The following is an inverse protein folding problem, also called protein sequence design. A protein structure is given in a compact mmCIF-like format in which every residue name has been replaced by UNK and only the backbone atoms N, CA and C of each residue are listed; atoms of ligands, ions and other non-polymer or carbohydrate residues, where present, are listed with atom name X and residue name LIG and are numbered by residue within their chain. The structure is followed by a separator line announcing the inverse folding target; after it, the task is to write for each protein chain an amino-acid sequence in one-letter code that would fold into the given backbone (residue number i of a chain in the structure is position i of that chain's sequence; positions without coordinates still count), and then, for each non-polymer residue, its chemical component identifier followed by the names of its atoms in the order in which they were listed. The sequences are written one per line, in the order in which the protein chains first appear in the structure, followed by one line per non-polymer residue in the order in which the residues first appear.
data_IF_985791401250
#
_entry.id   IF_985791401250
#
_cell.length_a   1.000
_cell.length_b   1.000
_cell.length_c   1.000
_cell.angle_alpha   90.00
_cell.angle_beta   90.00
_cell.angle_gamma   90.00
#
_symmetry.space_group_name_H-M   'P 1'
#
loop_
_entity.id
_entity.type
_entity.pdbx_description
1 polymer ?
#
# COMPACT_ATOMS: atom_id res chain seq x y z
N UNK A 1 -75.62 5.33 -4.07
CA UNK A 1 -75.23 6.60 -4.57
C UNK A 1 -73.80 6.65 -5.26
N UNK A 2 -73.61 6.95 -6.39
CA UNK A 2 -72.83 7.42 -7.29
C UNK A 2 -72.63 8.63 -7.40
N UNK A 3 -71.23 9.17 -7.15
CA UNK A 3 -70.68 10.11 -8.25
C UNK A 3 -69.38 9.97 -8.45
N UNK A 4 -68.98 9.70 -10.01
CA UNK A 4 -67.84 9.92 -10.76
C UNK A 4 -66.77 11.11 -11.03
N UNK A 5 -66.22 11.33 -10.75
CA UNK A 5 -65.28 12.37 -11.81
C UNK A 5 -63.87 11.73 -12.01
N UNK A 6 -63.64 11.49 -13.46
CA UNK A 6 -62.20 11.16 -14.07
C UNK A 6 -61.87 13.15 -14.57
N UNK A 7 -60.14 12.63 -14.53
CA UNK A 7 -59.42 13.63 -15.34
C UNK A 7 -58.08 12.69 -15.24
N UNK A 8 -58.14 12.03 -16.38
CA UNK A 8 -56.94 11.58 -17.07
C UNK A 8 -56.19 13.10 -17.36
N UNK A 9 -54.83 12.92 -17.24
CA UNK A 9 -53.25 13.68 -18.14
C UNK A 9 -52.44 13.06 -17.87
N UNK A 10 -52.49 12.44 -19.27
CA UNK A 10 -51.10 11.97 -19.99
C UNK A 10 -49.72 12.63 -19.63
N UNK A 11 -48.67 12.08 -19.77
CA UNK A 11 -47.21 13.19 -19.98
C UNK A 11 -46.74 12.35 -20.95
N UNK A 12 -46.58 13.07 -21.88
CA UNK A 12 -46.19 12.63 -23.13
C UNK A 12 -44.72 12.82 -22.94
N UNK A 13 -43.23 11.93 -22.98
CA UNK A 13 -42.20 12.06 -23.48
C UNK A 13 -42.26 13.49 -24.26
N UNK A 14 -40.92 14.08 -23.33
CA UNK A 14 -40.29 14.91 -24.12
C UNK A 14 -38.54 14.66 -24.56
N UNK A 15 -38.41 14.46 -25.71
CA UNK A 15 -37.55 13.68 -26.08
C UNK A 15 -36.69 14.90 -26.79
N UNK A 16 -35.20 15.35 -26.13
CA UNK A 16 -34.23 15.63 -26.86
C UNK A 16 -32.70 16.42 -25.97
N UNK A 17 -32.26 15.22 -26.67
CA UNK A 17 -30.57 15.90 -26.86
C UNK A 17 -29.34 15.64 -25.90
N UNK A 18 -29.17 14.97 -25.97
CA UNK A 18 -27.59 14.65 -25.34
C UNK A 18 -27.05 13.51 -25.92
N UNK A 19 -26.29 13.96 -26.89
CA UNK A 19 -25.68 13.08 -27.95
C UNK A 19 -24.78 11.67 -27.40
N UNK A 20 -25.43 10.31 -27.00
CA UNK A 20 -24.89 9.47 -26.92
C UNK A 20 -24.38 8.87 -28.15
N UNK A 21 -22.72 8.54 -28.19
CA UNK A 21 -21.83 7.96 -29.24
C UNK A 21 -22.41 6.48 -29.11
N UNK A 22 -23.15 5.91 -30.48
CA UNK A 22 -23.62 4.36 -29.73
C UNK A 22 -22.46 3.83 -29.81
N UNK A 23 -22.21 2.98 -28.79
CA UNK A 23 -21.05 2.11 -28.29
C UNK A 23 -21.43 1.24 -29.44
N UNK A 24 -20.75 0.73 -30.74
CA UNK A 24 -20.81 -0.33 -31.48
C UNK A 24 -21.30 -1.62 -30.34
N UNK A 25 -22.19 -2.58 -31.21
CA UNK A 25 -22.28 -3.86 -30.15
C UNK A 25 -20.97 -4.85 -30.56
N UNK A 26 -20.13 -4.41 -29.97
CA UNK A 26 -19.26 -5.35 -29.31
C UNK A 26 -18.84 -6.05 -28.00
N UNK A 27 -19.62 -5.14 -27.16
CA UNK A 27 -19.18 -5.37 -25.83
C UNK A 27 -20.48 -5.60 -24.99
N UNK A 28 -20.89 -7.32 -25.09
CA UNK A 28 -21.83 -8.23 -24.57
C UNK A 28 -20.50 -9.12 -23.76
N UNK A 29 -20.39 -8.77 -22.42
CA UNK A 29 -19.90 -9.86 -21.57
C UNK A 29 -20.33 -11.30 -21.53
N UNK A 30 -19.40 -12.10 -22.08
CA UNK A 30 -19.17 -13.58 -22.58
C UNK A 30 -19.92 -13.58 -21.28
N UNK A 31 -20.66 -15.05 -21.21
CA UNK A 31 -21.00 -16.02 -19.59
C UNK A 31 -19.62 -16.33 -19.43
N UNK A 32 -19.66 -16.08 -18.04
CA UNK A 32 -18.22 -17.41 -17.36
C UNK A 32 -17.48 -17.09 -16.34
N UNK A 33 -17.55 -15.74 -15.71
CA UNK A 33 -16.11 -14.92 -14.58
C UNK A 33 -17.10 -14.28 -14.01
N UNK A 34 -17.69 -14.97 -12.68
CA UNK A 34 -17.85 -14.34 -11.58
C UNK A 34 -16.62 -13.17 -10.93
N UNK A 35 -16.73 -11.64 -11.02
CA UNK A 35 -15.60 -10.89 -10.78
C UNK A 35 -15.55 -10.70 -9.37
N UNK A 36 -14.44 -11.01 -8.25
CA UNK A 36 -14.63 -10.95 -7.23
C UNK A 36 -14.24 -8.97 -6.66
N UNK A 37 -15.58 -8.56 -6.46
CA UNK A 37 -15.26 -6.93 -6.38
C UNK A 37 -14.38 -6.76 -5.03
N UNK A 38 -14.42 -7.44 -3.97
CA UNK A 38 -13.56 -7.57 -3.15
C UNK A 38 -12.55 -7.94 -2.52
N UNK A 39 -11.98 -8.80 -4.09
CA UNK A 39 -10.73 -9.42 -4.36
C UNK A 39 -9.59 -8.53 -3.96
N UNK A 40 -9.43 -7.37 -3.45
CA UNK A 40 -8.30 -6.69 -2.50
C UNK A 40 -8.56 -6.75 -1.12
N UNK A 41 -9.12 -6.92 -0.57
CA UNK A 41 -9.56 -7.35 0.87
C UNK A 41 -9.40 -8.62 1.16
N UNK A 42 -8.42 -8.51 1.68
CA UNK A 42 -7.73 -10.32 2.16
C UNK A 42 -7.87 -10.75 3.83
N UNK A 43 -8.41 -9.61 4.29
CA UNK A 43 -8.25 -9.84 6.28
C UNK A 43 -9.64 -8.64 6.49
N UNK A 44 -10.88 -8.87 6.27
CA UNK A 44 -11.72 -8.51 6.98
C UNK A 44 -11.25 -8.74 8.43
N UNK A 45 -11.53 -7.58 9.35
CA UNK A 45 -11.21 -6.96 10.82
C UNK A 45 -12.11 -6.03 11.39
N UNK A 46 -12.03 -6.28 12.80
CA UNK A 46 -12.58 -5.13 13.30
C UNK A 46 -12.00 -4.56 13.84
N UNK A 47 -11.01 -3.73 13.79
CA UNK A 47 -10.10 -2.67 14.25
C UNK A 47 -10.85 -1.88 14.14
N UNK A 48 -11.24 -1.28 13.13
CA UNK A 48 -11.42 0.13 13.27
C UNK A 48 -12.72 0.02 13.62
N UNK A 49 -14.01 -0.98 13.71
CA UNK A 49 -15.21 -1.20 14.82
C UNK A 49 -14.93 -0.63 16.81
N UNK A 50 -13.69 -1.12 16.46
CA UNK A 50 -13.29 -1.26 18.26
C UNK A 50 -12.39 -0.18 18.57
N UNK A 51 -11.33 0.45 17.13
CA UNK A 51 -11.15 1.44 17.46
C UNK A 51 -11.84 2.98 17.71
N UNK A 52 -12.95 2.91 17.29
CA UNK A 52 -14.36 4.07 17.00
C UNK A 52 -15.24 3.94 18.24
N UNK A 53 -15.04 2.48 18.92
CA UNK A 53 -16.17 2.50 19.84
C UNK A 53 -15.04 2.65 20.98
N UNK A 54 -13.79 2.64 21.03
CA UNK A 54 -12.87 3.06 22.41
C UNK A 54 -12.26 4.65 22.19
N UNK A 55 -13.26 5.35 21.16
CA UNK A 55 -12.76 7.26 21.30
C UNK A 55 -12.00 7.30 20.03
N UNK A 56 -11.89 6.42 19.39
CA UNK A 56 -10.31 6.80 18.65
C UNK A 56 -11.13 7.01 17.11
N UNK A 57 -11.58 8.34 17.01
CA UNK A 57 -12.43 8.63 15.64
C UNK A 57 -11.41 8.38 14.50
N UNK A 58 -10.05 8.66 14.73
CA UNK A 58 -9.14 8.54 13.22
C UNK A 58 -7.94 7.38 13.44
N UNK A 59 -7.51 6.87 12.39
CA UNK A 59 -6.56 5.85 13.20
C UNK A 59 -5.18 6.80 13.28
N UNK A 60 -4.79 7.45 13.17
CA UNK A 60 -3.76 8.50 13.23
C UNK A 60 -3.57 8.29 14.83
N UNK A 61 -4.67 8.71 15.56
CA UNK A 61 -4.32 8.37 17.23
C UNK A 61 -4.51 7.22 17.54
N UNK A 62 -4.89 5.76 16.91
CA UNK A 62 -3.95 4.83 17.33
C UNK A 62 -2.60 4.49 17.15
N UNK A 63 -2.40 5.05 15.58
CA UNK A 63 -0.62 4.55 15.23
C UNK A 63 0.21 5.67 16.30
N UNK A 64 -0.40 6.42 16.72
CA UNK A 64 0.60 7.21 17.86
C UNK A 64 0.62 6.57 19.40
N UNK A 65 -0.15 5.59 19.25
CA UNK A 65 0.07 4.45 20.62
C UNK A 65 0.71 3.34 20.28
N UNK A 66 1.15 2.77 18.86
CA UNK A 66 1.65 2.01 18.42
C UNK A 66 3.11 2.52 17.46
N UNK A 67 4.58 2.94 18.15
CA UNK A 67 5.43 3.08 17.86
C UNK A 67 6.00 2.43 16.97
N UNK A 68 6.05 0.63 16.97
CA UNK A 68 6.56 -0.31 16.37
C UNK A 68 5.98 -0.50 14.78
N UNK A 69 4.39 0.36 14.90
CA UNK A 69 3.79 -0.52 13.23
C UNK A 69 3.64 1.23 12.42
N UNK A 70 4.36 0.70 11.05
CA UNK A 70 4.65 1.62 10.64
C UNK A 70 2.74 2.28 10.18
N UNK A 71 2.42 3.67 9.86
CA UNK A 71 1.44 3.92 9.93
C UNK A 71 0.43 3.45 8.50
N UNK A 72 1.27 3.72 7.41
CA UNK A 72 1.22 2.90 6.02
C UNK A 72 0.81 1.04 6.34
N UNK A 73 1.53 1.16 7.02
CA UNK A 73 0.71 -0.95 7.17
C UNK A 73 -0.29 -0.88 8.39
N UNK A 74 -0.12 -0.11 9.32
CA UNK A 74 -1.77 -0.51 10.47
C UNK A 74 -2.45 0.28 9.36
N UNK A 75 -3.02 1.15 8.42
CA UNK A 75 -3.74 1.44 7.66
C UNK A 75 -4.18 0.59 6.24
N UNK A 76 -3.02 -0.69 5.96
CA UNK A 76 -3.71 -1.69 5.35
C UNK A 76 -4.43 -2.92 6.20
N UNK A 77 -3.38 -3.10 7.17
CA UNK A 77 -4.30 -3.73 8.45
C UNK A 77 -5.40 -3.66 8.54
N UNK A 78 -6.13 -2.49 8.66
CA UNK A 78 -7.46 -1.73 9.23
C UNK A 78 -8.41 -2.08 8.07
N UNK A 79 -8.24 -1.94 6.76
CA UNK A 79 -8.72 -1.76 5.44
C UNK A 79 -8.65 -3.05 5.04
N UNK A 80 -7.80 -4.18 5.28
CA UNK A 80 -7.90 -5.32 5.18
C UNK A 80 -7.21 -5.68 4.08
N UNK A 81 -6.46 -4.93 3.62
CA UNK A 81 -5.60 -5.25 2.39
C UNK A 81 -4.21 -6.20 2.66
N UNK A 82 -4.15 -6.18 4.02
CA UNK A 82 -2.85 -6.90 4.35
C UNK A 82 -3.26 -7.83 6.04
N UNK A 83 -2.96 -9.09 5.77
CA UNK A 83 -2.98 -9.58 7.22
C UNK A 83 -1.96 -8.96 8.42
N UNK A 84 -2.63 -9.13 9.29
CA UNK A 84 -1.53 -8.46 10.50
C UNK A 84 -0.31 -9.80 10.91
N UNK A 85 0.53 -9.40 11.27
CA UNK A 85 1.47 -10.69 11.94
C UNK A 85 1.03 -10.78 13.60
N UNK A 86 0.78 -11.82 14.32
CA UNK A 86 0.64 -12.03 15.43
C UNK A 86 1.05 -11.18 16.60
N UNK A 87 2.54 -10.56 16.38
CA UNK A 87 2.75 -9.31 17.12
C UNK A 87 2.11 -7.94 17.13
N UNK A 88 1.94 -8.17 15.65
CA UNK A 88 0.80 -6.74 15.05
C UNK A 88 -0.70 -6.55 15.77
N UNK A 89 -1.23 -7.86 15.58
CA UNK A 89 -2.30 -8.04 16.35
C UNK A 89 -2.65 -7.79 17.86
N UNK A 90 -1.30 -8.44 18.32
CA UNK A 90 -1.11 -8.00 20.00
C UNK A 90 -0.92 -6.34 20.24
N UNK A 91 -0.33 -6.24 19.46
CA UNK A 91 0.13 -4.76 20.30
C UNK A 91 -1.35 -3.78 20.28
N UNK A 92 -1.86 -3.86 18.78
CA UNK A 92 -3.05 -3.39 18.08
C UNK A 92 -4.29 -3.27 19.34
N UNK A 93 -4.70 -4.97 19.82
CA UNK A 93 -5.79 -5.10 20.39
C UNK A 93 -4.82 -4.82 22.26
N UNK A 94 -3.94 -4.64 22.31
CA UNK A 94 -3.32 -3.98 23.62
C UNK A 94 -3.63 -2.54 23.38
N UNK A 95 -3.27 -1.82 22.59
CA UNK A 95 -3.69 -0.09 22.71
C UNK A 95 -5.30 0.01 22.95
N UNK A 96 -6.07 -0.91 22.20
CA UNK A 96 -7.34 -0.86 22.24
C UNK A 96 -8.09 -1.54 23.65
N UNK A 97 -6.79 -2.16 24.70
CA UNK A 97 -7.44 -2.62 25.62
C UNK A 97 -8.42 -4.15 25.61
N UNK A 98 -8.00 -4.71 24.41
CA UNK A 98 -9.22 -5.58 24.30
C UNK A 98 -8.19 -7.09 23.94
N UNK A 99 -8.62 -8.14 23.81
CA UNK A 99 -8.13 -9.24 23.39
C UNK A 99 -7.65 -9.82 21.98
N UNK A 100 -6.34 -10.24 21.25
CA UNK A 100 -6.38 -9.81 19.76
C UNK A 100 -7.87 -10.91 19.11
N UNK A 101 -8.35 -11.66 20.06
CA UNK A 101 -10.00 -12.68 19.19
C UNK A 101 -10.68 -11.66 18.84
N UNK A 102 -10.86 -10.34 19.74
CA UNK A 102 -11.76 -9.23 19.49
C UNK A 102 -11.99 -8.88 17.81
N UNK A 103 -10.59 -8.25 17.57
CA UNK A 103 -10.36 -8.08 16.26
C UNK A 103 -10.82 -8.92 15.45
N UNK A 104 -10.70 -10.30 15.01
CA UNK A 104 -11.04 -11.02 14.43
C UNK A 104 -12.06 -10.99 13.86
N UNK A 105 -12.91 -11.14 12.57
CA UNK A 105 -14.12 -11.61 12.13
C UNK A 105 -13.99 -13.09 11.83
N UNK A 106 -15.03 -13.44 12.01
CA UNK A 106 -15.57 -14.95 11.30
C UNK A 106 -16.42 -14.49 10.63
N UNK A 107 -15.66 -14.92 8.81
CA UNK A 107 -16.39 -14.73 7.95
C UNK A 107 -17.30 -15.73 7.21
N UNK A 108 -17.63 -16.42 8.26
CA UNK A 108 -18.96 -17.78 8.56
C UNK A 108 -19.51 -17.43 8.83
N UNK A 109 -19.89 -16.64 9.78
CA UNK A 109 -20.43 -15.82 10.75
C UNK A 109 -22.11 -15.29 9.15
N UNK A 110 -22.97 -15.77 9.84
CA UNK A 110 -24.47 -15.52 8.71
C UNK A 110 -24.82 -13.86 9.20
N UNK A 111 -24.68 -12.99 10.20
CA UNK A 111 -24.70 -11.71 10.58
C UNK A 111 -23.35 -11.13 9.56
N UNK A 112 -22.60 -11.73 9.51
CA UNK A 112 -21.44 -10.48 8.89
C UNK A 112 -21.49 -10.69 7.15
N UNK A 113 -22.10 -9.39 6.88
CA UNK A 113 -21.85 -8.99 5.03
C UNK A 113 -20.84 -7.88 4.75
N UNK A 114 -19.92 -9.15 4.11
CA UNK A 114 -18.43 -8.05 3.12
C UNK A 114 -18.64 -6.97 2.51
N UNK A 115 -20.08 -6.56 1.95
CA UNK A 115 -20.09 -5.30 1.21
C UNK A 115 -20.63 -4.67 2.44
N UNK A 116 -21.61 -4.30 3.17
CA UNK A 116 -21.59 -3.50 4.80
C UNK A 116 -19.72 -3.34 5.05
N UNK A 117 -19.69 -4.62 5.35
CA UNK A 117 -18.44 -4.10 5.74
C UNK A 117 -17.00 -3.39 4.89
N UNK A 118 -16.84 -3.06 3.99
CA UNK A 118 -16.50 -2.95 2.87
C UNK A 118 -16.65 -1.49 2.44
N UNK A 119 -18.18 -0.90 2.84
CA UNK A 119 -18.50 0.03 2.33
C UNK A 119 -17.99 1.63 2.98
N UNK A 120 -17.13 1.11 4.12
CA UNK A 120 -16.50 2.29 5.06
C UNK A 120 -15.01 1.86 4.61
N UNK A 121 -14.34 0.96 3.60
CA UNK A 121 -13.00 0.93 3.61
C UNK A 121 -13.03 1.37 2.36
N UNK A 122 -13.98 0.83 0.90
CA UNK A 122 -13.49 1.21 -0.08
C UNK A 122 -14.97 1.98 -0.53
N UNK A 123 -14.38 3.05 -1.83
CA UNK A 123 -15.61 3.65 -2.44
C UNK A 123 -16.34 3.01 -3.63
N UNK A 124 -17.69 2.58 -3.43
CA UNK A 124 -18.71 2.02 -4.07
C UNK A 124 -18.16 2.69 -5.97
N UNK A 125 -17.58 3.96 -6.27
CA UNK A 125 -17.69 4.82 -7.53
C UNK A 125 -16.49 3.97 -7.87
N UNK A 126 -15.47 3.65 -7.02
CA UNK A 126 -13.95 2.96 -7.21
C UNK A 126 -14.43 1.83 -8.60
N UNK A 127 -15.41 1.26 -8.41
CA UNK A 127 -15.23 -0.12 -8.93
C UNK A 127 -16.34 -0.17 -10.49
N UNK A 128 -15.34 0.01 -11.40
CA UNK A 128 -15.93 0.06 -12.57
C UNK A 128 -15.75 -1.59 -13.31
N UNK A 129 -17.15 -2.18 -13.50
CA UNK A 129 -16.79 -4.18 -13.86
C UNK A 129 -16.12 -3.82 -15.17
N UNK A 130 -16.29 -3.27 -15.97
CA UNK A 130 -15.66 -3.38 -17.52
C UNK A 130 -14.34 -3.45 -16.84
N UNK A 131 -13.60 -2.03 -16.27
CA UNK A 131 -12.37 -1.93 -15.95
C UNK A 131 -11.67 -2.83 -15.37
N UNK A 132 -12.38 -3.29 -13.97
CA UNK A 132 -12.20 -4.23 -13.05
C UNK A 132 -12.08 -5.83 -14.18
N UNK A 133 -13.08 -6.10 -14.52
CA UNK A 133 -12.58 -7.19 -15.23
C UNK A 133 -11.49 -7.25 -16.36
N UNK A 134 -11.17 -6.15 -16.98
CA UNK A 134 -10.02 -6.37 -17.34
C UNK A 134 -8.91 -6.10 -17.12
N UNK A 135 -9.05 -5.50 -15.63
CA UNK A 135 -7.50 -5.91 -14.58
C UNK A 135 -7.03 -7.12 -14.27
N UNK A 136 -8.67 -7.83 -14.10
CA UNK A 136 -8.58 -9.38 -13.66
C UNK A 136 -7.89 -10.11 -15.36
N UNK A 137 -8.72 -10.03 -16.14
CA UNK A 137 -7.52 -10.64 -17.38
C UNK A 137 -6.33 -10.41 -17.97
N UNK A 138 -6.25 -9.05 -17.56
CA UNK A 138 -4.93 -8.55 -17.98
C UNK A 138 -3.73 -9.34 -16.69
N UNK A 139 -3.94 -9.36 -15.36
CA UNK A 139 -3.23 -10.06 -13.96
C UNK A 139 -3.12 -11.48 -15.08
N UNK A 140 -3.94 -12.18 -15.06
CA UNK A 140 -4.37 -13.63 -15.69
C UNK A 140 -3.15 -13.80 -17.12
N UNK A 141 -3.45 -12.70 -17.87
CA UNK A 141 -2.32 -12.82 -18.92
C UNK A 141 -0.96 -12.26 -18.95
N UNK A 142 -0.50 -11.76 -17.57
CA UNK A 142 1.00 -11.33 -17.37
C UNK A 142 1.42 -12.80 -16.59
N UNK A 143 0.62 -13.29 -16.11
CA UNK A 143 0.70 -14.72 -15.24
C UNK A 143 0.98 -15.86 -16.42
N UNK A 144 0.21 -15.92 -17.17
CA UNK A 144 0.48 -16.86 -18.30
C UNK A 144 1.61 -16.65 -19.16
N UNK A 145 1.81 -15.25 -19.32
CA UNK A 145 3.29 -14.52 -20.26
C UNK A 145 4.27 -15.22 -19.73
N UNK A 146 4.46 -15.29 -17.81
CA UNK A 146 5.66 -15.42 -17.19
C UNK A 146 5.74 -16.93 -16.77
N UNK A 147 4.60 -17.72 -16.70
CA UNK A 147 4.67 -19.00 -16.76
C UNK A 147 5.52 -19.84 -18.87
N UNK A 148 5.18 -19.44 -19.36
CA UNK A 148 5.59 -19.74 -21.05
C UNK A 148 6.80 -18.99 -20.76
N UNK A 149 7.74 -18.65 -19.97
CA UNK A 149 8.58 -18.36 -20.47
C UNK A 149 9.77 -17.97 -19.09
N UNK A 150 11.06 -19.49 -18.83
CA UNK A 150 11.24 -19.14 -17.81
C UNK A 150 11.94 -17.85 -17.58
N UNK A 151 12.39 -17.31 -18.55
CA UNK A 151 13.37 -16.31 -18.76
C UNK A 151 12.76 -14.94 -17.74
N UNK A 152 11.54 -14.68 -17.80
CA UNK A 152 10.92 -13.33 -17.17
C UNK A 152 10.53 -13.92 -15.78
N UNK A 153 11.94 -13.13 -15.05
CA UNK A 153 11.92 -13.13 -13.75
C UNK A 153 11.46 -12.20 -13.34
N UNK A 154 11.48 -11.69 -12.06
CA UNK A 154 11.29 -10.57 -12.02
C UNK A 154 12.22 -9.57 -12.00
N UNK A 155 13.65 -10.20 -11.71
CA UNK A 155 14.70 -9.18 -11.91
C UNK A 155 14.74 -8.52 -13.35
N UNK A 156 14.38 -9.49 -14.59
CA UNK A 156 14.48 -9.39 -16.02
C UNK A 156 13.00 -8.42 -16.16
N UNK A 157 12.01 -8.67 -15.48
CA UNK A 157 11.04 -7.80 -15.51
C UNK A 157 11.22 -6.17 -15.21
N UNK A 158 12.02 -5.96 -13.75
CA UNK A 158 12.50 -4.69 -13.37
C UNK A 158 13.53 -4.13 -14.42
N UNK A 159 14.55 -4.89 -14.73
CA UNK A 159 15.41 -4.35 -15.89
C UNK A 159 15.16 -4.00 -17.20
N UNK A 160 14.31 -4.86 -17.89
CA UNK A 160 14.20 -4.73 -19.10
C UNK A 160 12.86 -3.95 -19.74
N UNK A 161 12.07 -4.21 -18.63
CA UNK A 161 10.45 -3.71 -18.60
C UNK A 161 10.20 -2.67 -17.88
N UNK A 162 11.20 -2.40 -17.25
CA UNK A 162 11.01 -1.45 -15.68
C UNK A 162 9.80 -1.23 -14.81
N UNK A 163 9.08 -2.58 -14.84
CA UNK A 163 8.06 -3.19 -13.58
C UNK A 163 8.98 -3.33 -12.64
N UNK A 164 8.76 -2.64 -11.18
CA UNK A 164 9.34 -2.56 -10.29
C UNK A 164 8.96 -4.17 -9.50
N UNK A 165 9.52 -5.15 -8.53
CA UNK A 165 8.38 -6.46 -8.10
C UNK A 165 7.51 -5.71 -7.30
N UNK A 166 7.23 -4.70 -6.58
CA UNK A 166 6.17 -4.25 -6.56
C UNK A 166 4.76 -3.60 -6.90
N UNK A 167 5.17 -3.31 -8.18
CA UNK A 167 4.30 -3.31 -9.23
C UNK A 167 3.86 -4.32 -9.87
N UNK A 168 4.40 -5.38 -9.97
CA UNK A 168 4.31 -6.28 -10.62
C UNK A 168 3.23 -7.26 -9.46
N UNK A 169 3.58 -7.47 -8.59
CA UNK A 169 3.00 -7.97 -7.58
C UNK A 169 1.34 -7.39 -7.55
N UNK A 170 1.28 -6.55 -7.81
CA UNK A 170 -0.07 -5.73 -7.99
C UNK A 170 -0.72 -5.76 -8.99
N UNK A 171 0.09 -6.16 -10.00
CA UNK A 171 -0.40 -6.62 -11.34
C UNK A 171 -1.28 -7.43 -11.41
N UNK A 172 -0.22 -8.17 -11.03
CA UNK A 172 -0.93 -9.63 -10.92
C UNK A 172 -2.04 -10.38 -9.61
N UNK A 173 -2.12 -9.59 -8.72
CA UNK A 173 -3.41 -9.46 -8.02
C UNK A 173 -4.76 -8.55 -9.00
N UNK A 174 -4.39 -7.79 -10.04
CA UNK A 174 -5.69 -7.06 -10.49
C UNK A 174 -5.75 -5.70 -9.54
N UNK A 175 -4.61 -5.66 -8.63
CA UNK A 175 -5.15 -4.68 -7.84
C UNK A 175 -5.96 -3.17 -7.85
N UNK A 176 -5.64 -2.45 -9.16
CA UNK A 176 -6.74 -1.59 -9.66
C UNK A 176 -6.28 -1.78 -11.07
N UNK A 177 -7.33 -0.80 -11.84
CA UNK A 177 -7.70 -0.67 -13.11
C UNK A 177 -6.82 -0.50 -14.00
N UNK A 178 -6.64 -0.67 -15.38
CA UNK A 178 -5.24 -0.11 -15.75
C UNK A 178 -5.06 1.59 -16.11
N UNK A 179 -6.11 2.15 -16.04
CA UNK A 179 -6.01 3.58 -15.94
C UNK A 179 -5.31 4.27 -14.58
N UNK A 180 -5.41 3.79 -13.64
CA UNK A 180 -4.60 3.87 -12.49
C UNK A 180 -3.16 3.81 -12.28
N UNK A 181 -2.68 3.36 -13.46
CA UNK A 181 -1.11 2.85 -13.42
C UNK A 181 -0.63 4.12 -14.16
N UNK A 182 1.07 4.57 -13.36
CA UNK A 182 1.80 5.28 -14.52
C UNK A 182 2.22 5.62 -15.53
N UNK A 183 2.14 5.71 -16.52
CA UNK A 183 2.46 5.78 -17.77
C UNK A 183 4.26 4.98 -18.34
N UNK A 184 4.61 5.00 -17.47
CA UNK A 184 5.67 4.15 -17.25
C UNK A 184 5.49 2.74 -17.11
N UNK A 185 4.76 2.48 -16.05
CA UNK A 185 4.15 0.96 -15.93
C UNK A 185 3.15 0.46 -16.27
N UNK A 186 2.46 1.32 -17.79
CA UNK A 186 1.81 1.28 -19.01
C UNK A 186 2.45 0.54 -19.49
N UNK A 187 3.56 2.06 -19.84
CA UNK A 187 4.65 1.61 -21.18
C UNK A 187 5.22 -0.21 -21.50
N UNK A 188 5.23 -0.22 -19.97
CA UNK A 188 6.18 -1.36 -19.32
C UNK A 188 5.39 -2.97 -19.63
N UNK A 189 3.95 -2.69 -19.21
CA UNK A 189 3.04 -3.87 -19.81
C UNK A 189 2.72 -3.89 -21.52
N UNK A 190 3.13 -3.17 -22.10
CA UNK A 190 2.70 -3.23 -23.25
C UNK A 190 3.99 -3.64 -24.00
N UNK A 191 5.20 -3.14 -23.66
CA UNK A 191 6.27 -3.59 -24.01
C UNK A 191 6.92 -5.47 -23.38
N UNK A 192 5.83 -5.59 -22.54
CA UNK A 192 5.61 -6.84 -22.00
C UNK A 192 5.44 -7.75 -22.70
N UNK A 193 4.09 -7.56 -22.74
CA UNK A 193 2.88 -8.30 -23.76
C UNK A 193 2.97 -7.92 -25.10
N UNK A 194 4.06 -7.35 -26.04
CA UNK A 194 4.22 -7.08 -27.30
C UNK A 194 3.74 -6.66 -27.83
N UNK A 195 3.25 -5.85 -27.79
CA UNK A 195 1.90 -4.40 -28.31
C UNK A 195 2.35 -3.13 -28.07
N UNK A 196 1.87 -2.56 -28.75
CA UNK A 196 1.66 -0.71 -29.21
C UNK A 196 1.64 0.34 -28.25
N UNK A 197 0.24 0.08 -27.76
CA UNK A 197 -0.65 0.98 -26.65
C UNK A 197 -1.62 -0.02 -25.60
N UNK A 198 -2.35 0.64 -25.20
CA UNK A 198 -3.26 -0.07 -24.25
C UNK A 198 -4.53 -0.87 -25.15
N UNK A 199 -4.90 0.18 -26.49
CA UNK A 199 -6.24 -0.40 -27.22
C UNK A 199 -5.11 -2.24 -28.08
N UNK A 200 -4.31 -1.76 -28.49
CA UNK A 200 -4.03 -3.46 -28.76
C UNK A 200 -3.59 -4.13 -27.97
N UNK A 201 -3.12 -3.45 -26.52
CA UNK A 201 -2.95 -4.59 -25.04
C UNK A 201 -4.89 -4.90 -24.77
N UNK A 202 -5.80 -4.56 -24.87
CA UNK A 202 -6.93 -5.29 -24.62
C UNK A 202 -7.42 -6.05 -25.56
N UNK A 203 -7.06 -5.64 -26.81
CA UNK A 203 -7.40 -6.72 -27.51
C UNK A 203 -6.48 -8.11 -28.14
N UNK A 204 -5.69 -8.03 -27.62
CA UNK A 204 -4.35 -9.29 -27.48
C UNK A 204 -5.08 -9.98 -25.99
N UNK A 205 -5.31 -9.48 -25.35
CA UNK A 205 -6.15 -10.04 -23.80
C UNK A 205 -7.10 -10.44 -23.70
N UNK A 206 -8.06 -9.84 -24.74
CA UNK A 206 -9.32 -10.13 -25.18
C UNK A 206 -9.12 -11.86 -25.89
N UNK A 207 -8.30 -11.78 -27.02
CA UNK A 207 -7.45 -12.34 -27.73
C UNK A 207 -7.56 -13.99 -27.28
N UNK A 208 -6.83 -13.82 -26.12
CA UNK A 208 -6.02 -14.89 -25.08
C UNK A 208 -7.35 -15.40 -24.25
N UNK A 209 -8.50 -14.88 -23.95
CA UNK A 209 -9.49 -15.12 -23.27
C UNK A 209 -9.98 -15.60 -23.76
N UNK A 210 -10.37 -15.68 -24.88
CA UNK A 210 -11.49 -15.83 -26.03
C UNK A 210 -10.89 -17.26 -26.58
N UNK A 211 -9.38 -17.56 -26.61
CA UNK A 211 -9.13 -18.80 -26.85
C UNK A 211 -8.76 -19.80 -25.61
N UNK A 212 -9.46 -19.45 -24.38
CA UNK A 212 -9.58 -20.09 -23.36
C UNK A 212 -7.99 -20.26 -22.59
N UNK A 213 -7.09 -19.06 -22.88
CA UNK A 213 -5.34 -20.02 -22.87
C UNK A 213 -5.19 -18.96 -21.13
N UNK A 214 -6.16 -18.55 -20.65
CA UNK A 214 -6.31 -17.39 -19.32
C UNK A 214 -6.78 -18.52 -18.43
N UNK A 215 -7.67 -19.50 -18.45
CA UNK A 215 -8.99 -20.20 -17.96
C UNK A 215 -7.76 -20.48 -16.20
N UNK A 216 -6.88 -20.93 -16.58
CA UNK A 216 -6.23 -22.09 -15.47
C UNK A 216 -6.05 -20.70 -13.89
N UNK A 217 -5.26 -19.64 -14.85
CA UNK A 217 -4.81 -18.04 -13.90
C UNK A 217 -5.75 -17.12 -13.67
N UNK A 218 -7.18 -17.18 -14.71
CA UNK A 218 -8.48 -16.85 -13.77
C UNK A 218 -8.95 -16.83 -12.73
N UNK A 219 -8.97 -18.22 -12.27
CA UNK A 219 -9.42 -18.54 -10.76
C UNK A 219 -8.31 -18.11 -9.21
N UNK A 220 -7.16 -18.23 -10.04
CA UNK A 220 -6.52 -18.03 -9.28
C UNK A 220 -6.47 -16.30 -8.65
N UNK A 221 -6.76 -15.56 -9.55
CA UNK A 221 -7.06 -13.95 -9.13
C UNK A 221 -8.43 -13.50 -8.82
N UNK A 222 -9.60 -14.07 -9.59
CA UNK A 222 -11.00 -13.76 -9.26
C UNK A 222 -11.61 -14.38 -8.50
N UNK A 223 -11.38 -15.67 -7.69
CA UNK A 223 -12.39 -16.46 -7.09
C UNK A 223 -12.20 -16.29 -5.95
N UNK A 224 -13.83 -15.83 -5.56
CA UNK A 224 -14.29 -15.56 -4.02
C UNK A 224 -13.80 -16.42 -2.97
N UNK A 225 -14.45 -17.56 -2.89
CA UNK A 225 -14.21 -18.96 -2.38
C UNK A 225 -12.98 -19.30 -1.92
N UNK A 226 -11.41 -19.15 -3.29
CA UNK A 226 -10.36 -19.00 -2.81
C UNK A 226 -9.67 -17.87 -1.63
N UNK A 227 -10.61 -16.93 -1.81
CA UNK A 227 -10.19 -15.90 -0.71
C UNK A 227 -10.56 -16.10 0.67
N UNK A 228 -11.81 -16.17 0.53
CA UNK A 228 -12.75 -16.82 1.88
C UNK A 228 -11.65 -18.06 2.41
N UNK A 229 -11.39 -19.26 1.73
CA UNK A 229 -10.40 -19.96 1.80
C UNK A 229 -9.60 -19.82 2.83
N UNK A 230 -8.99 -18.86 1.99
CA UNK A 230 -7.15 -18.35 2.57
C UNK A 230 -7.17 -17.49 4.12
N UNK A 231 -8.70 -16.08 4.16
CA UNK A 231 -9.14 -15.91 4.94
C UNK A 231 -9.48 -16.65 6.16
N UNK A 232 -9.81 -17.94 5.95
CA UNK A 232 -10.13 -18.85 7.36
C UNK A 232 -9.11 -19.55 7.39
N UNK A 233 -8.43 -20.16 7.09
CA UNK A 233 -7.44 -20.46 7.01
C UNK A 233 -5.87 -19.33 8.20
N UNK A 234 -6.14 -18.75 7.42
CA UNK A 234 -4.80 -17.37 8.23
C UNK A 234 -5.68 -16.80 9.22
N UNK A 235 -7.18 -16.75 9.60
CA UNK A 235 -7.83 -16.17 10.65
C UNK A 235 -7.77 -17.41 11.85
N UNK A 236 -7.77 -18.60 11.32
CA UNK A 236 -7.46 -19.80 12.24
C UNK A 236 -6.03 -20.00 12.91
N UNK A 237 -5.20 -19.68 12.26
CA UNK A 237 -3.92 -19.80 12.44
C UNK A 237 -3.62 -18.52 13.53
N UNK A 238 -4.06 -17.04 13.31
CA UNK A 238 -4.22 -16.12 14.07
C UNK A 238 -4.14 -16.38 15.46
N UNK A 239 -5.64 -16.94 15.53
CA UNK A 239 -6.37 -17.66 16.63
C UNK A 239 -5.51 -18.31 17.78
N UNK A 240 -5.16 -19.65 17.30
CA UNK A 240 -4.04 -20.31 17.41
C UNK A 240 -2.62 -19.70 17.64
N UNK A 241 -2.01 -18.54 17.56
CA UNK A 241 -1.22 -18.03 18.07
C UNK A 241 -1.51 -17.44 19.40
N UNK A 242 -2.35 -17.37 19.98
CA UNK A 242 -3.07 -16.87 21.27
C UNK A 242 -3.65 -17.52 22.28
N UNK A 243 -3.06 -17.51 23.18
CA UNK A 243 -3.63 -18.01 24.57
C UNK A 243 -5.76 -17.34 24.61
N UNK A 244 -6.59 -18.01 24.47
CA UNK A 244 -7.72 -16.95 24.54
C UNK A 244 -8.08 -16.89 25.49
N UNK A 245 -7.28 -17.05 26.77
CA UNK A 245 -8.36 -16.68 27.66
C UNK A 245 -7.47 -15.09 28.48
N UNK A 246 -5.60 -15.43 28.37
CA UNK A 246 -5.24 -14.40 28.39
C UNK A 246 -4.47 -13.39 26.87
N UNK A 247 -4.71 -13.61 26.22
CA UNK A 247 -5.04 -12.73 24.86
C UNK A 247 -3.08 -12.47 24.61
N UNK A 248 -2.59 -13.66 25.31
CA UNK A 248 -0.91 -13.41 25.39
C UNK A 248 -0.42 -14.29 24.05
N UNK A 249 0.43 -14.10 22.99
CA UNK A 249 0.97 -15.01 22.67
C UNK A 249 1.86 -15.93 22.66
N UNK A 250 1.15 -17.45 22.03
CA UNK A 250 2.50 -18.40 22.15
C UNK A 250 3.99 -18.16 21.82
N UNK A 251 4.84 -18.79 22.79
CA UNK A 251 6.10 -18.56 22.20
C UNK A 251 6.21 -19.48 21.18
N UNK A 252 7.06 -18.90 19.36
CA UNK A 252 7.27 -19.21 18.94
C UNK A 252 8.23 -20.30 18.97
N UNK A 253 8.17 -21.50 18.77
CA UNK A 253 9.14 -22.61 18.30
C UNK A 253 9.67 -21.80 17.74
N UNK A 254 11.50 -22.08 18.00
CA UNK A 254 12.76 -21.64 17.25
C UNK A 254 12.43 -21.79 15.83
N UNK A 255 12.45 -21.33 14.74
CA UNK A 255 12.52 -21.31 13.45
C UNK A 255 13.87 -21.89 13.08
N UNK A 256 13.43 -23.81 12.54
CA UNK A 256 14.83 -24.35 12.13
C UNK A 256 16.12 -23.53 11.30
N UNK A 257 17.53 -23.28 11.27
CA UNK A 257 17.88 -22.77 10.89
C UNK A 257 17.63 -23.52 9.45
N UNK A 258 17.69 -22.08 8.33
CA UNK A 258 17.38 -23.08 6.72
C UNK A 258 18.76 -23.88 6.72
N UNK A 259 18.24 -25.00 5.46
CA UNK A 259 19.46 -25.84 5.52
C UNK A 259 20.28 -25.04 4.45
N UNK A 260 21.37 -25.22 5.42
CA UNK A 260 22.70 -24.21 4.65
C UNK A 260 22.96 -25.06 3.31
N UNK A 261 23.14 -24.33 2.40
CA UNK A 261 23.53 -24.68 1.27
C UNK A 261 24.70 -25.35 1.34
N UNK A 262 24.78 -26.28 0.96
CA UNK A 262 26.13 -26.95 0.71
C UNK A 262 27.28 -25.99 -0.35
N UNK A 263 28.26 -25.21 0.24
CA UNK A 263 28.98 -24.67 -0.24
C UNK A 263 29.84 -25.73 -0.79
N UNK A 264 30.22 -26.22 -2.35
CA UNK A 264 31.11 -26.62 -3.03
C UNK A 264 32.62 -25.66 -2.85
N UNK A 265 33.53 -26.03 -2.24
CA UNK A 265 34.68 -25.56 -1.93
C UNK A 265 34.93 -24.75 -1.07
N UNK A 266 36.00 -25.54 0.20
CA UNK A 266 36.00 -24.63 1.42
C UNK A 266 36.81 -23.62 1.36
N UNK A 267 36.91 -22.31 1.71
CA UNK A 267 38.12 -21.49 2.18
C UNK A 267 37.69 -20.34 2.94
N UNK A 268 37.59 -21.42 4.54
CA UNK A 268 37.29 -20.38 5.39
C UNK A 268 38.42 -19.28 5.47
N UNK A 269 38.61 -18.17 5.79
CA UNK A 269 39.66 -17.02 6.05
C UNK A 269 40.08 -17.62 7.53
N UNK A 270 41.27 -17.49 8.61
CA UNK A 270 41.57 -17.87 9.45
C UNK A 270 41.62 -16.13 10.08
N UNK A 271 40.52 -16.24 11.41
CA UNK A 271 40.70 -15.30 12.21
C UNK A 271 40.19 -15.52 13.61
N UNK A 272 40.85 -16.68 14.27
CA UNK A 272 40.79 -17.36 15.74
C UNK A 272 41.51 -17.53 16.05
N UNK A 273 41.87 -16.80 17.52
CA UNK A 273 43.29 -17.37 18.64
C UNK A 273 44.21 -16.14 18.04
N UNK A 274 43.72 -14.99 19.36
CA UNK A 274 44.85 -15.11 20.32
C UNK A 274 44.16 -14.73 21.23
N UNK A 275 44.29 -15.47 22.30
CA UNK A 275 43.53 -15.71 23.75
C UNK A 275 44.82 -14.47 24.93
N UNK A 276 44.43 -13.63 25.71
CA UNK A 276 43.60 -14.31 26.87
C UNK A 276 43.77 -13.19 27.95
N UNK A 277 43.08 -13.39 28.45
CA UNK A 277 43.18 -12.40 30.61
C UNK A 277 43.34 -10.90 30.83
N UNK A 278 42.16 -10.79 31.36
CA UNK A 278 41.97 -9.40 32.47
C UNK A 278 40.70 -10.32 33.78
N UNK A 279 41.32 -10.37 35.16
CA UNK A 279 39.83 -10.53 35.81
C UNK A 279 39.44 -9.03 36.13
N UNK A 280 37.92 -9.22 37.07
CA UNK A 280 37.19 -8.19 36.83
C UNK A 280 37.54 -7.32 38.01
N UNK A 281 36.92 -6.17 37.28
CA UNK A 281 36.25 -4.89 38.22
C UNK A 281 35.14 -4.48 38.24
N UNK A 282 35.10 -5.15 40.27
CA UNK A 282 33.25 -4.79 40.50
C UNK A 282 33.00 -3.30 40.23
N UNK A 283 32.88 -2.73 39.56
CA UNK A 283 32.09 -1.61 39.29
C UNK A 283 30.24 -1.38 38.96
N UNK A 284 29.30 -0.41 39.09
CA UNK A 284 28.16 -0.65 38.98
C UNK A 284 28.11 -0.41 37.61
N UNK A 285 27.08 -1.24 36.85
CA UNK A 285 27.23 -1.75 35.34
C UNK A 285 26.52 -0.21 34.46
N UNK A 286 27.00 0.71 34.33
CA UNK A 286 26.44 1.75 33.02
C UNK A 286 26.58 0.77 32.09
N UNK A 287 25.52 0.44 31.72
CA UNK A 287 25.23 0.01 29.84
C UNK A 287 26.24 0.00 28.99
N UNK A 288 27.62 -0.78 28.64
CA UNK A 288 28.12 -1.09 27.59
C UNK A 288 27.73 -0.46 25.92
N UNK A 289 27.76 0.28 25.59
CA UNK A 289 27.79 -0.19 23.81
C UNK A 289 26.96 0.63 22.97
N UNK A 290 26.01 1.95 23.51
CA UNK A 290 25.60 2.48 22.16
C UNK A 290 26.48 3.23 21.19
N UNK A 291 27.79 2.14 20.58
CA UNK A 291 28.39 2.92 19.52
C UNK A 291 27.57 3.32 18.38
N UNK A 292 27.27 4.66 18.50
CA UNK A 292 26.91 5.42 17.47
C UNK A 292 27.24 5.82 16.15
N UNK A 293 26.32 4.38 15.38
CA UNK A 293 26.72 4.47 13.91
C UNK A 293 26.55 5.42 13.10
N UNK A 294 26.80 6.33 12.65
CA UNK A 294 26.78 7.56 12.14
C UNK A 294 26.19 6.54 10.90
N UNK A 295 24.76 6.96 10.31
CA UNK A 295 23.83 6.47 9.34
C UNK A 295 23.72 7.64 8.08
N UNK A 296 24.46 7.49 7.14
CA UNK A 296 24.67 8.22 5.84
C UNK A 296 23.24 7.86 4.89
N UNK A 297 22.60 8.97 4.11
CA UNK A 297 21.85 8.63 3.38
C UNK A 297 21.81 9.49 2.21
N UNK A 298 21.78 9.05 0.86
CA UNK A 298 21.46 10.23 -0.17
C UNK A 298 20.96 10.99 -0.03
N UNK A 299 21.28 11.92 -1.07
CA UNK A 299 20.74 13.29 -1.25
C UNK A 299 20.30 13.24 -2.77
N UNK A 300 18.89 13.57 -2.81
CA UNK A 300 17.97 13.81 -4.33
C UNK A 300 17.53 15.06 -4.15
N UNK A 301 17.06 15.70 -5.69
CA UNK A 301 16.59 16.59 -5.68
C UNK A 301 16.95 17.58 -6.76
N UNK A 302 16.24 17.99 -7.87
CA UNK A 302 16.18 18.58 -9.04
C UNK A 302 14.78 19.41 -9.44
N UNK A 303 15.08 20.81 -9.14
CA UNK A 303 13.54 22.10 -9.20
C UNK A 303 13.31 21.22 -10.67
N UNK A 304 11.63 21.37 -10.41
CA UNK A 304 10.46 21.22 -12.00
C UNK A 304 9.73 22.05 -11.19
N UNK A 305 8.98 22.24 -12.44
CA UNK A 305 7.84 23.34 -12.12
C UNK A 305 6.50 23.79 -11.29
N UNK A 306 5.96 24.30 -10.86
CA UNK A 306 4.78 24.54 -9.81
C UNK A 306 5.76 23.95 -8.62
N UNK A 307 6.69 23.88 -8.31
CA UNK A 307 7.58 24.14 -6.71
C UNK A 307 7.49 22.93 -6.48
N UNK A 308 7.71 21.87 -7.44
CA UNK A 308 8.10 20.15 -7.43
C UNK A 308 9.28 20.09 -7.54
N UNK A 309 9.89 18.96 -7.01
CA UNK A 309 11.23 18.25 -6.88
C UNK A 309 11.13 17.03 -7.63
N UNK A 310 12.17 16.97 -8.78
CA UNK A 310 12.51 15.55 -8.80
C UNK A 310 12.96 15.11 -8.58
N UNK A 311 13.12 13.48 -7.91
CA UNK A 311 13.88 12.51 -7.33
C UNK A 311 15.09 12.40 -8.06
N UNK A 312 15.98 13.19 -8.55
CA UNK A 312 17.36 12.89 -9.39
C UNK A 312 18.39 12.93 -8.46
N UNK A 313 18.89 11.84 -8.25
CA UNK A 313 20.49 11.92 -7.27
C UNK A 313 21.34 13.04 -7.42
N UNK A 314 21.53 13.68 -5.85
CA UNK A 314 22.68 14.17 -6.51
C UNK A 314 24.16 14.22 -6.00
N UNK A 315 24.44 13.00 -6.02
CA UNK A 315 25.57 12.48 -5.64
C UNK A 315 26.37 12.56 -4.22
N UNK A 316 25.54 13.44 -3.47
CA UNK A 316 25.91 13.68 -2.04
C UNK A 316 25.16 12.89 -1.49
N UNK A 317 25.52 12.93 0.32
CA UNK A 317 25.22 11.55 1.63
C UNK A 317 25.22 13.30 2.60
N UNK A 318 24.13 12.64 3.37
CA UNK A 318 24.00 13.20 4.51
C UNK A 318 23.75 12.70 5.74
N UNK A 319 23.98 12.79 7.16
CA UNK A 319 23.60 12.21 8.43
C UNK A 319 22.51 11.86 8.34
N UNK A 320 21.78 10.62 8.33
CA UNK A 320 20.06 10.76 8.95
C UNK A 320 19.91 10.72 10.84
N UNK A 321 19.14 11.16 11.11
CA UNK A 321 18.34 11.21 12.70
C UNK A 321 18.73 9.81 12.94
N UNK A 322 18.85 9.36 14.60
CA UNK A 322 19.37 7.82 14.66
C UNK A 322 17.90 7.36 14.56
N UNK A 323 16.74 8.21 15.02
CA UNK A 323 15.30 7.22 14.69
C UNK A 323 14.89 6.80 13.56
N UNK A 324 15.56 7.85 12.48
CA UNK A 324 15.11 7.64 11.21
C UNK A 324 15.23 5.95 10.19
N UNK A 325 13.98 5.70 9.75
CA UNK A 325 13.39 4.34 8.99
C UNK A 325 14.66 4.07 8.18
N UNK A 326 14.47 3.05 7.83
CA UNK A 326 15.34 2.00 6.91
C UNK A 326 15.46 2.85 5.39
N UNK A 327 14.03 3.40 4.89
CA UNK A 327 14.28 3.90 3.80
C UNK A 327 14.27 5.32 3.66
N UNK A 328 14.99 6.13 5.14
CA UNK A 328 14.95 7.25 4.90
C UNK A 328 15.95 8.46 4.01
N UNK A 329 15.75 9.02 3.14
CA UNK A 329 16.89 9.76 2.05
C UNK A 329 16.65 11.26 2.40
N UNK A 330 17.70 11.74 2.32
CA UNK A 330 17.61 13.46 1.88
C UNK A 330 17.03 13.94 0.43
N UNK A 331 16.53 15.29 0.94
CA UNK A 331 15.47 16.05 -0.49
C UNK A 331 16.29 17.04 -0.20
N UNK A 332 16.75 17.41 -1.45
CA UNK A 332 17.27 19.31 -1.34
C UNK A 332 15.73 19.77 -1.64
N UNK A 333 15.81 20.88 -1.14
CA UNK A 333 14.45 21.92 -0.96
C UNK A 333 14.22 22.68 -2.22
N UNK A 334 15.41 22.79 -2.82
CA UNK A 334 15.43 23.70 -4.51
C UNK A 334 14.60 25.03 -4.35
N UNK A 335 14.15 24.96 -4.14
CA UNK A 335 12.54 26.60 -4.04
C UNK A 335 12.01 26.71 -2.60
N UNK A 336 11.88 27.98 -1.96
CA UNK A 336 11.60 27.91 -1.11
C UNK A 336 9.91 27.93 -1.04
N UNK A 337 9.46 26.53 -0.82
CA UNK A 337 8.01 26.67 -1.13
C UNK A 337 7.52 26.76 -0.41
N UNK A 338 7.85 26.55 1.55
CA UNK A 338 7.39 26.51 2.51
C UNK A 338 7.56 27.91 3.40
N UNK A 339 7.99 29.22 2.45
CA UNK A 339 8.05 30.47 3.00
C UNK A 339 9.75 30.29 3.17
N UNK A 340 9.94 31.89 3.83
CA UNK A 340 11.38 31.99 3.80
C UNK A 340 12.07 30.94 5.26
N UNK A 341 11.22 30.43 5.91
CA UNK A 341 11.92 29.84 6.83
C UNK A 341 13.12 27.81 6.37
N UNK A 342 12.44 27.66 5.09
CA UNK A 342 13.29 26.91 4.74
C UNK A 342 13.59 27.06 3.45
N UNK A 343 15.45 27.52 3.48
CA UNK A 343 15.59 27.89 2.30
C UNK A 343 16.03 26.69 1.06
N UNK A 344 16.20 27.14 0.08
CA UNK A 344 16.14 26.44 -1.63
C UNK A 344 17.13 25.50 -1.07
N UNK A 345 18.60 25.57 -0.16
CA UNK A 345 19.88 25.35 -0.13
C UNK A 345 19.75 24.04 1.05
N UNK A 346 18.46 24.14 1.60
CA UNK A 346 18.15 23.16 2.69
C UNK A 346 18.23 21.73 2.35
N UNK A 347 18.72 20.98 2.86
CA UNK A 347 18.76 19.57 2.89
C UNK A 347 17.46 19.00 3.95
N UNK A 348 16.58 18.51 3.47
CA UNK A 348 15.61 17.80 4.73
C UNK A 348 15.70 16.60 4.46
N UNK A 349 15.58 15.84 5.72
CA UNK A 349 15.43 14.58 6.09
C UNK A 349 14.08 13.65 5.67
N UNK A 350 14.03 12.96 4.77
CA UNK A 350 12.53 12.36 4.56
C UNK A 350 12.70 11.02 5.10
N UNK A 351 11.56 10.83 6.05
CA UNK A 351 11.42 8.93 6.40
C UNK A 351 9.97 8.83 5.46
N UNK A 352 9.97 8.12 4.39
CA UNK A 352 8.86 7.44 4.20
C UNK A 352 8.07 6.06 5.11
N UNK A 353 8.77 5.69 6.21
CA UNK A 353 8.45 4.66 6.73
C UNK A 353 7.72 5.26 8.10
N UNK A 354 7.65 6.95 8.27
CA UNK A 354 6.65 7.48 9.04
C UNK A 354 6.14 8.04 8.42
N UNK A 355 4.89 8.49 9.07
CA UNK A 355 3.52 9.32 8.27
C UNK A 355 3.64 10.61 9.20
N UNK A 356 3.07 11.87 8.53
CA UNK A 356 3.08 12.81 8.96
C UNK A 356 2.44 13.07 10.25
N UNK A 357 2.91 14.48 10.95
CA UNK A 357 2.22 14.40 12.05
C UNK A 357 1.84 16.49 12.39
N UNK A 358 0.96 16.58 12.78
CA UNK A 358 0.08 17.90 12.71
C UNK A 358 1.43 19.02 13.09
N UNK A 359 1.50 19.85 12.69
CA UNK A 359 2.45 21.15 13.04
C UNK A 359 3.75 20.99 12.27
N UNK A 360 4.07 19.44 11.61
CA UNK A 360 5.39 19.10 10.76
C UNK A 360 5.34 19.27 9.32
N UNK A 361 5.99 18.76 9.11
CA UNK A 361 6.18 19.09 7.44
C UNK A 361 5.89 17.64 6.40
N UNK A 362 5.77 17.37 5.32
CA UNK A 362 5.27 16.25 4.63
C UNK A 362 5.92 16.55 3.64
N UNK A 363 6.46 15.34 2.99
CA UNK A 363 6.59 15.45 1.38
C UNK A 363 5.71 14.08 0.75
N UNK A 364 4.80 15.10 -0.29
CA UNK A 364 3.82 14.12 -1.37
C UNK A 364 4.42 14.19 -2.46
N UNK A 365 4.14 12.77 -2.96
CA UNK A 365 4.48 11.97 -4.27
C UNK A 365 3.04 12.83 -4.87
N UNK A 366 3.31 13.52 -5.85
CA UNK A 366 2.40 14.01 -7.25
C UNK A 366 2.75 13.73 -8.45
N UNK A 367 2.18 13.41 -9.47
CA UNK A 367 2.25 12.68 -10.54
C UNK A 367 3.68 12.95 -11.24
N UNK A 368 4.46 14.31 -11.14
CA UNK A 368 5.81 15.02 -12.04
C UNK A 368 6.40 14.88 -10.74
N UNK A 369 6.32 14.67 -9.76
CA UNK A 369 7.32 15.02 -8.76
C UNK A 369 7.01 15.20 -7.01
N UNK A 370 7.96 15.18 -6.40
CA UNK A 370 7.74 15.34 -4.91
C UNK A 370 7.39 17.02 -4.73
N UNK A 371 6.75 17.00 -3.65
CA UNK A 371 5.96 18.53 -3.16
C UNK A 371 6.13 18.57 -1.38
N UNK A 372 6.84 19.46 -1.11
CA UNK A 372 6.82 19.77 0.29
C UNK A 372 5.82 20.81 1.19
N UNK A 373 5.13 19.90 1.91
CA UNK A 373 4.05 21.24 2.55
C UNK A 373 4.53 20.99 4.01
N UNK A 374 3.94 21.93 4.97
CA UNK A 374 3.67 22.51 5.90
C UNK A 374 2.27 21.83 6.19
N UNK A 375 2.36 20.87 7.53
CA UNK A 375 0.84 19.97 7.80
C UNK A 375 0.52 20.55 9.15
N UNK A 376 -0.92 20.92 9.06
CA UNK A 376 -2.23 21.36 9.71
C UNK A 376 -3.31 20.70 9.99
N UNK A 377 -3.88 20.91 11.26
CA UNK A 377 -5.27 19.87 11.32
C UNK A 377 -6.32 20.94 11.67
N UNK A 378 -7.39 20.38 11.17
CA UNK A 378 -8.18 21.40 11.39
C UNK A 378 -9.49 20.76 12.33
N UNK A 379 -10.13 21.43 13.22
CA UNK A 379 -11.35 20.87 14.20
C UNK A 379 -11.84 20.04 14.09
N UNK A 380 -11.77 19.32 12.93
CA UNK A 380 -12.60 17.83 12.55
C UNK A 380 -11.30 16.98 12.49
N UNK A 381 -10.03 16.98 13.10
CA UNK A 381 -8.93 16.33 13.02
C UNK A 381 -8.62 15.82 11.57
N UNK A 382 -8.53 16.35 10.53
CA UNK A 382 -8.27 15.87 9.37
C UNK A 382 -6.82 16.94 8.96
N UNK A 383 -5.78 15.71 8.40
CA UNK A 383 -5.08 16.55 8.04
C UNK A 383 -4.94 17.18 6.75
N UNK A 384 -4.63 18.32 6.32
CA UNK A 384 -4.41 19.36 5.28
C UNK A 384 -2.83 19.73 5.25
N UNK A 385 -1.83 19.53 4.17
CA UNK A 385 -0.86 20.12 3.82
C UNK A 385 -0.84 21.39 2.82
N UNK A 386 -0.07 22.57 3.81
CA UNK A 386 0.00 23.53 2.70
C UNK A 386 1.54 23.48 2.36
N UNK A 387 1.36 24.18 0.50
CA UNK A 387 2.43 24.93 0.55
C UNK A 387 1.96 26.81 -0.10
N UNK A 388 3.07 27.16 -0.08
CA UNK A 388 2.95 28.83 -0.13
C UNK A 388 3.48 28.87 -1.47
N UNK A 389 4.14 28.43 -2.35
CA UNK A 389 4.95 28.94 -3.93
C UNK A 389 4.83 27.41 -4.37
N UNK A 390 3.61 27.17 -5.21
CA UNK A 390 2.18 27.72 -5.73
C UNK A 390 1.93 27.61 -4.44
N UNK A 391 0.46 28.56 -4.04
CA UNK A 391 -0.18 28.39 -2.96
C UNK A 391 -1.02 27.14 -2.96
N UNK A 392 -1.32 26.56 -2.67
CA UNK A 392 -2.07 24.86 -2.54
C UNK A 392 -2.32 24.65 -1.18
N UNK A 393 -3.22 23.75 -1.07
CA UNK A 393 -3.79 23.04 -0.29
C UNK A 393 -3.87 21.90 -1.15
N UNK A 394 -3.56 20.91 0.28
CA UNK A 394 -3.46 19.21 -0.21
C UNK A 394 -4.13 18.68 0.68
N UNK A 395 -5.38 17.59 0.77
CA UNK A 395 -5.81 17.02 1.59
C UNK A 395 -5.49 15.25 2.29
N UNK A 396 -3.97 15.81 3.13
CA UNK A 396 -3.68 14.40 3.02
C UNK A 396 -4.06 13.45 3.36
N UNK A 397 -4.92 13.10 4.03
CA UNK A 397 -5.62 12.07 4.56
C UNK A 397 -6.57 11.44 3.35
N UNK A 398 -6.82 12.10 2.16
CA UNK A 398 -7.00 11.67 0.68
C UNK A 398 -6.11 11.27 0.33
N UNK A 399 -4.85 11.30 0.32
CA UNK A 399 -3.39 10.64 -0.04
C UNK A 399 -3.55 8.36 0.12
N UNK A 400 -2.67 8.38 -0.86
CA UNK A 400 -2.60 6.79 -0.51
C UNK A 400 -1.50 7.31 0.57
N UNK A 401 -1.08 6.62 1.61
CA UNK A 401 -0.10 6.39 3.03
C UNK A 401 1.19 6.50 2.32
N UNK A 402 1.17 5.83 1.05
CA UNK A 402 2.48 5.06 0.40
C UNK A 402 3.24 6.65 -0.28
N UNK A 403 2.70 7.62 -0.86
CA UNK A 403 2.70 8.90 -1.51
C UNK A 403 2.75 10.00 -0.45
N UNK A 404 2.88 9.50 0.51
CA UNK A 404 3.24 10.83 1.64
C UNK A 404 4.16 10.13 2.69
N UNK A 405 5.15 10.90 3.06
CA UNK A 405 5.94 10.70 4.07
C UNK A 405 6.55 11.99 4.81
N UNK A 406 6.49 11.91 5.73
CA UNK A 406 7.41 13.15 6.85
C UNK A 406 8.93 13.44 6.95
N UNK A 407 8.51 14.85 7.36
CA UNK A 407 10.32 15.29 7.33
C UNK A 407 10.52 15.03 9.23
N UNK A 408 11.92 14.47 9.68
CA UNK A 408 12.40 14.24 10.46
C UNK A 408 13.45 14.90 10.85
N UNK A 409 14.18 16.31 10.02
CA UNK A 409 14.61 17.35 10.38
C UNK A 409 15.45 17.98 8.91
N UNK A 410 16.18 18.80 8.87
CA UNK A 410 16.70 19.49 7.96
C UNK A 410 18.07 20.06 8.47
N UNK A 411 18.81 20.14 7.28
CA UNK A 411 19.97 20.64 7.31
C UNK A 411 20.23 22.13 6.53
N UNK A 412 21.01 23.08 7.38
CA UNK A 412 20.85 24.27 6.77
C UNK A 412 22.53 24.19 6.43
N UNK A 413 22.75 24.50 5.10
CA UNK A 413 24.41 24.58 4.83
C UNK A 413 24.52 26.15 4.58
#
# INVERSE_FOLDING_TARGET
MAFHLKRSLSLQQDDALRGGKKLSAVDAPAEGIEIDRYRSIVFPNNIRLCRRKRGLAKLLALSQRLPDIPYIRLSKIERGEVFAKPAELAAIAGALKLLPADLLINIDDDAFDMAEWAADVQDPASFDPAEDHFAVLLAAAIRHRREADAGLTIAALEKDYGIAPVMLSRLENAFKPIGRWNDGTVAGICHLMDVADVAALRERVTGLYAAGALDAHLRAVANPEDRKAKTRARVAELRAAFDPAAGRLHPRPPKAPPPLRADPAGTQPAFAMLAEERAPFEGPAMAEGETALVRLVPVFGAPIGEGLIQRTPMGTMVEAPRGAGPNAYGLRVCRPTLGPALPARATVIVDPDRFPTPGGIAVVRETEGLRLLTVGVDRDGRMTGYSAHPDREIAIDALDPIDVATVIGAIFD
#
